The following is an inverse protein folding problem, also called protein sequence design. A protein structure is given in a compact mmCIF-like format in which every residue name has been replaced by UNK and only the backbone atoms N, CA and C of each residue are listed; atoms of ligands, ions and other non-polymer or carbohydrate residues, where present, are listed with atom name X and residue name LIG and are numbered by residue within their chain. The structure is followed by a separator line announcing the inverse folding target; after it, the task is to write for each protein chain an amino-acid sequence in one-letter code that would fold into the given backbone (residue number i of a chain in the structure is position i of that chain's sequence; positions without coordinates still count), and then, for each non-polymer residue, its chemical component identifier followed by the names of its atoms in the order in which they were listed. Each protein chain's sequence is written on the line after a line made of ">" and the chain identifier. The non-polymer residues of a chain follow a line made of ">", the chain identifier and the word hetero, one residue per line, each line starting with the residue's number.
data_IF_466177128041
#
_entry.id   IF_466177128041
#
_cell.length_a   1.000
_cell.length_b   1.000
_cell.length_c   1.000
_cell.angle_alpha   90.00
_cell.angle_beta   90.00
_cell.angle_gamma   90.00
#
_symmetry.space_group_name_H-M   'P 1'
#
loop_
_entity.id
_entity.type
_entity.pdbx_description
1 polymer ?
#
# COMPACT_ATOMS: atom_id res chain seq x y z
N UNK A 1 -0.43 33.56 -10.89
CA UNK A 1 -0.76 32.33 -11.93
C UNK A 1 -0.06 31.32 -11.78
N UNK A 2 0.06 30.15 -11.22
CA UNK A 2 0.74 28.80 -11.43
C UNK A 2 0.38 28.21 -12.42
N UNK A 3 1.55 27.66 -13.36
CA UNK A 3 2.01 27.10 -14.32
C UNK A 3 1.10 25.53 -14.34
N UNK A 4 0.41 25.04 -14.37
CA UNK A 4 -0.58 23.56 -14.27
C UNK A 4 0.13 22.54 -14.99
N UNK A 5 1.54 22.58 -15.37
CA UNK A 5 2.20 21.35 -16.01
C UNK A 5 3.29 20.70 -15.19
N UNK A 6 3.05 20.76 -14.16
CA UNK A 6 4.02 19.75 -13.14
C UNK A 6 2.99 19.05 -12.76
N UNK A 7 2.71 17.89 -13.31
CA UNK A 7 2.06 17.02 -13.27
C UNK A 7 3.03 15.86 -12.93
N UNK A 8 3.38 15.63 -11.82
CA UNK A 8 4.18 14.51 -11.44
C UNK A 8 2.80 12.84 -11.25
N UNK A 9 3.08 12.36 -12.85
CA UNK A 9 2.28 11.69 -12.79
C UNK A 9 2.93 10.00 -12.21
N UNK A 10 2.29 9.90 -11.51
CA UNK A 10 2.37 8.30 -10.67
C UNK A 10 3.48 8.27 -9.76
N UNK A 11 2.84 7.96 -8.71
CA UNK A 11 4.09 7.87 -7.56
C UNK A 11 4.09 6.27 -7.07
N UNK A 12 5.77 6.41 -7.67
CA UNK A 12 5.90 4.70 -8.00
C UNK A 12 7.12 4.29 -6.13
N UNK A 13 5.44 3.67 -5.19
CA UNK A 13 6.23 3.11 -4.23
C UNK A 13 6.83 1.76 -4.65
N UNK A 14 8.60 2.46 -4.27
CA UNK A 14 9.42 0.85 -4.02
C UNK A 14 9.34 0.88 -2.48
N UNK A 15 9.00 -0.49 -2.10
CA UNK A 15 8.80 -0.43 -0.80
C UNK A 15 9.48 -2.09 -0.63
N UNK A 16 10.69 -2.24 0.17
CA UNK A 16 10.98 -3.47 0.45
C UNK A 16 10.74 -3.51 1.93
N UNK A 17 9.69 -4.31 1.88
CA UNK A 17 8.81 -4.44 3.62
C UNK A 17 8.49 -5.96 3.37
N UNK A 18 7.88 -6.13 4.65
CA UNK A 18 7.85 -7.72 5.63
C UNK A 18 6.52 -7.92 5.67
N UNK A 19 6.35 -8.78 5.41
CA UNK A 19 5.36 -10.02 5.89
C UNK A 19 5.38 -10.24 7.49
N UNK A 20 5.32 -10.39 8.38
CA UNK A 20 5.29 -11.28 10.06
C UNK A 20 4.79 -12.48 9.49
N UNK A 21 5.45 -13.18 10.40
CA UNK A 21 5.58 -14.62 10.94
C UNK A 21 5.53 -14.68 12.09
N UNK A 22 5.00 -14.84 13.14
CA UNK A 22 5.30 -15.88 14.43
C UNK A 22 5.22 -16.80 14.51
N UNK A 23 6.26 -17.48 15.41
CA UNK A 23 6.35 -19.07 15.60
C UNK A 23 7.57 -18.81 16.62
N UNK A 24 7.22 -18.77 18.23
CA UNK A 24 8.03 -19.49 19.58
C UNK A 24 7.44 -20.72 18.81
N UNK A 25 8.54 -21.97 18.77
CA UNK A 25 8.46 -22.74 19.95
C UNK A 25 9.56 -24.09 19.66
N UNK A 26 10.94 -24.39 20.81
CA UNK A 26 11.93 -25.82 21.27
C UNK A 26 12.88 -25.61 19.65
N UNK A 27 14.09 -25.09 20.85
CA UNK A 27 15.63 -25.63 20.73
C UNK A 27 15.36 -26.44 19.94
N UNK A 28 16.43 -26.48 19.12
CA UNK A 28 17.22 -28.29 18.74
C UNK A 28 15.92 -29.06 17.62
N UNK A 29 16.21 -28.61 16.40
CA UNK A 29 16.59 -30.07 15.02
C UNK A 29 16.70 -28.02 13.89
N UNK A 30 17.58 -28.83 13.19
CA UNK A 30 18.15 -28.65 11.72
C UNK A 30 18.54 -26.86 11.55
N UNK A 31 19.34 -26.46 11.47
CA UNK A 31 19.72 -25.27 10.68
C UNK A 31 19.58 -25.71 8.96
N UNK A 32 18.45 -25.31 9.02
CA UNK A 32 18.24 -26.20 7.21
C UNK A 32 16.71 -24.72 6.90
N UNK A 33 16.72 -23.71 7.44
CA UNK A 33 15.66 -22.48 6.92
C UNK A 33 16.39 -21.44 6.94
N UNK A 34 16.94 -21.30 5.91
CA UNK A 34 18.03 -20.25 5.38
C UNK A 34 16.19 -19.16 5.56
N UNK A 35 16.89 -17.90 5.69
CA UNK A 35 15.52 -17.16 5.64
C UNK A 35 15.53 -16.65 4.36
N UNK A 36 14.44 -17.67 3.79
CA UNK A 36 14.08 -17.21 2.48
C UNK A 36 13.92 -15.30 2.17
N UNK A 37 14.77 -14.39 1.67
CA UNK A 37 14.83 -13.16 1.62
C UNK A 37 13.26 -12.73 0.90
N UNK A 38 13.40 -11.69 1.83
CA UNK A 38 11.56 -10.64 1.29
C UNK A 38 11.46 -10.31 -0.12
N UNK A 39 10.83 -10.66 -1.18
CA UNK A 39 10.30 -10.46 -2.10
C UNK A 39 10.10 -9.20 -2.17
N UNK A 40 11.10 -8.70 -3.44
CA UNK A 40 10.78 -7.17 -3.54
C UNK A 40 8.95 -6.75 -4.05
N UNK A 41 8.79 -5.56 -3.57
CA UNK A 41 7.37 -5.25 -3.68
C UNK A 41 7.39 -3.64 -4.38
N UNK A 42 7.12 -3.32 -5.85
CA UNK A 42 6.61 -2.45 -6.77
C UNK A 42 5.22 -1.55 -6.51
N UNK A 43 5.11 -0.99 -6.16
CA UNK A 43 2.94 -0.38 -6.15
C UNK A 43 2.62 0.73 -6.66
N UNK A 44 2.47 0.50 -8.05
CA UNK A 44 1.95 1.53 -8.94
C UNK A 44 0.72 2.62 -8.81
N UNK A 45 0.76 3.61 -7.71
CA UNK A 45 -0.61 4.29 -7.73
C UNK A 45 -0.96 5.16 -8.50
N UNK A 46 -2.20 5.45 -9.30
CA UNK A 46 -2.33 6.00 -10.27
C UNK A 46 -2.95 6.85 -10.17
N UNK A 47 -3.44 7.47 -9.09
CA UNK A 47 -4.55 8.15 -7.52
C UNK A 47 -5.82 8.57 -9.09
N UNK A 48 -6.11 9.94 -8.51
CA UNK A 48 -7.41 10.51 -9.53
C UNK A 48 -6.87 10.99 -11.01
N UNK A 49 -6.33 9.92 -11.82
CA UNK A 49 -5.80 9.72 -13.08
C UNK A 49 -6.47 8.84 -14.26
N UNK A 50 -6.22 9.72 -15.32
CA UNK A 50 -6.09 8.30 -16.74
C UNK A 50 -7.83 8.68 -17.64
N UNK A 51 -7.79 8.97 -18.96
CA UNK A 51 -8.50 8.40 -19.95
C UNK A 51 -8.74 7.02 -20.16
N UNK A 52 -9.60 6.87 -20.97
CA UNK A 52 -9.93 5.55 -21.28
C UNK A 52 -8.67 5.06 -22.24
N UNK A 53 -8.30 6.20 -23.42
CA UNK A 53 -6.93 6.27 -24.22
C UNK A 53 -6.09 6.03 -23.31
N UNK A 54 -6.03 6.48 -22.31
CA UNK A 54 -4.36 7.19 -21.50
C UNK A 54 -4.34 5.46 -20.99
N UNK A 55 -5.00 4.86 -20.31
CA UNK A 55 -4.77 3.86 -19.75
C UNK A 55 -4.76 2.33 -20.45
N UNK A 56 -5.38 2.62 -22.07
CA UNK A 56 -4.63 1.34 -23.04
C UNK A 56 -3.61 1.26 -23.35
N UNK A 57 -2.74 2.77 -23.61
CA UNK A 57 -1.81 3.14 -23.10
C UNK A 57 -0.73 2.61 -22.55
N UNK A 58 -0.94 3.30 -21.30
CA UNK A 58 -0.09 2.70 -19.89
C UNK A 58 -0.44 1.47 -19.92
N UNK A 59 -1.26 0.50 -20.03
CA UNK A 59 -1.36 -0.77 -20.34
C UNK A 59 -0.26 -1.66 -21.38
N UNK A 60 -0.27 -0.84 -22.58
CA UNK A 60 -0.14 -1.57 -23.74
C UNK A 60 1.35 -1.76 -23.53
N UNK A 61 2.18 -0.40 -23.32
CA UNK A 61 3.63 -0.62 -22.62
C UNK A 61 3.91 -1.02 -21.46
N UNK A 62 3.26 -1.55 -20.53
CA UNK A 62 3.39 -2.39 -19.10
C UNK A 62 3.32 -3.74 -19.62
N UNK A 63 2.59 -4.31 -20.39
CA UNK A 63 2.70 -5.55 -21.06
C UNK A 63 3.90 -5.89 -22.10
N UNK A 64 4.25 -5.01 -22.42
CA UNK A 64 5.36 -4.60 -23.28
C UNK A 64 7.01 -5.02 -22.65
N UNK A 65 6.99 -4.43 -21.44
CA UNK A 65 7.94 -4.19 -20.47
C UNK A 65 8.65 -5.40 -19.62
N UNK A 66 10.17 -5.41 -20.19
CA UNK A 66 10.89 -6.54 -19.29
C UNK A 66 11.30 -6.25 -18.08
N UNK A 67 10.83 -7.23 -17.58
CA UNK A 67 10.97 -6.71 -15.55
C UNK A 67 11.63 -8.13 -15.36
N UNK A 68 11.91 -8.34 -14.15
CA UNK A 68 12.87 -9.25 -13.37
C UNK A 68 11.41 -10.07 -12.94
N UNK A 69 11.80 -11.82 -12.76
CA UNK A 69 10.97 -12.78 -12.79
C UNK A 69 9.80 -12.76 -11.59
N UNK A 70 8.64 -12.71 -11.65
CA UNK A 70 7.55 -12.86 -10.41
C UNK A 70 7.61 -13.67 -9.24
N UNK A 71 9.10 -14.19 -9.48
CA UNK A 71 9.57 -14.85 -8.18
C UNK A 71 10.91 -13.65 -7.48
N UNK A 72 10.91 -12.82 -8.13
CA UNK A 72 11.79 -11.92 -7.42
C UNK A 72 11.40 -10.24 -7.09
N UNK A 73 9.98 -9.96 -8.12
CA UNK A 73 9.51 -8.91 -7.63
C UNK A 73 7.90 -9.16 -7.98
N UNK A 74 7.00 -8.39 -7.08
CA UNK A 74 6.00 -8.60 -7.04
C UNK A 74 5.77 -7.05 -7.45
N UNK A 75 4.78 -7.30 -8.47
CA UNK A 75 4.19 -5.94 -9.51
C UNK A 75 2.66 -5.68 -9.31
N UNK A 76 2.18 -4.43 -8.50
CA UNK A 76 0.51 -3.65 -8.19
C UNK A 76 0.13 -2.87 -8.50
N UNK A 77 -0.25 -2.48 -9.43
CA UNK A 77 -1.14 -1.32 -9.95
C UNK A 77 -2.49 -0.94 -9.58
N UNK A 78 -2.63 0.01 -9.35
CA UNK A 78 -3.98 0.69 -8.73
C UNK A 78 -4.43 1.80 -9.80
N UNK A 79 -5.57 1.88 -10.60
CA UNK A 79 -5.98 2.26 -11.22
C UNK A 79 -7.20 3.07 -10.61
N UNK A 80 -8.10 4.21 -11.32
CA UNK A 80 -9.05 4.68 -10.51
C UNK A 80 -10.05 3.54 -10.78
N UNK A 81 -11.39 3.04 -9.80
CA UNK A 81 -12.42 2.35 -9.59
C UNK A 81 -13.15 2.01 -11.33
N UNK A 82 -13.28 2.98 -11.95
CA UNK A 82 -13.91 2.74 -13.03
C UNK A 82 -12.94 2.21 -14.56
N UNK A 83 -11.60 2.42 -14.47
CA UNK A 83 -10.97 1.67 -14.72
C UNK A 83 -10.66 0.18 -14.00
N UNK A 84 -11.03 -0.84 -13.21
CA UNK A 84 -10.42 -1.38 -12.46
C UNK A 84 -10.87 -2.66 -13.31
N UNK A 85 -12.02 -2.55 -14.37
CA UNK A 85 -12.29 -4.25 -15.02
C UNK A 85 -11.44 -3.99 -15.96
N UNK A 86 -11.04 -2.83 -17.30
CA UNK A 86 -10.37 -3.04 -17.81
C UNK A 86 -9.14 -3.23 -18.07
N UNK A 87 -8.48 -2.69 -17.27
CA UNK A 87 -7.11 -3.14 -16.19
C UNK A 87 -6.88 -4.20 -15.87
N UNK A 88 -7.84 -5.44 -15.35
CA UNK A 88 -7.71 -6.46 -14.93
C UNK A 88 -7.72 -7.37 -15.57
N UNK A 89 -8.80 -7.04 -16.91
CA UNK A 89 -8.95 -7.67 -18.30
C UNK A 89 -7.74 -7.60 -19.47
N UNK A 90 -6.79 -6.71 -19.23
CA UNK A 90 -5.74 -6.61 -19.96
C UNK A 90 -4.65 -6.46 -19.76
N UNK A 91 -4.50 -6.23 -18.56
CA UNK A 91 -2.53 -6.41 -18.46
C UNK A 91 -2.11 -7.87 -18.11
N UNK A 92 -0.92 -7.69 -18.29
CA UNK A 92 -0.57 -9.25 -17.71
C UNK A 92 -0.54 -9.86 -16.86
N UNK A 93 -0.31 -11.45 -16.87
CA UNK A 93 -0.72 -12.43 -15.98
C UNK A 93 0.10 -11.91 -14.42
N UNK A 94 0.80 -12.13 -14.55
CA UNK A 94 2.16 -11.78 -13.88
C UNK A 94 2.08 -9.85 -12.79
N UNK A 95 1.69 -9.09 -13.48
CA UNK A 95 1.01 -7.99 -12.58
C UNK A 95 -0.29 -7.89 -11.94
N UNK A 96 -0.26 -7.83 -10.98
CA UNK A 96 -1.24 -7.75 -9.65
C UNK A 96 -2.04 -6.17 -10.47
N UNK A 97 -3.75 -6.48 -9.84
CA UNK A 97 -4.48 -4.70 -9.59
C UNK A 97 -4.88 -4.59 -8.35
N UNK A 98 -4.66 -3.67 -8.14
CA UNK A 98 -5.48 -2.98 -6.69
C UNK A 98 -5.91 -1.90 -6.90
N UNK A 99 -7.40 -1.79 -6.08
CA UNK A 99 -7.74 -0.24 -5.79
C UNK A 99 -7.42 0.03 -5.04
N UNK A 100 -7.87 1.60 -5.04
CA UNK A 100 -7.03 2.72 -4.40
C UNK A 100 -7.75 2.97 -3.17
N UNK A 101 -8.74 2.16 -2.49
CA UNK A 101 -9.32 2.45 -1.60
C UNK A 101 -10.43 1.01 -1.60
N UNK A 102 -11.24 1.05 -0.28
CA UNK A 102 -12.60 0.15 -0.36
C UNK A 102 -13.37 0.28 1.15
N UNK A 103 -14.52 0.39 1.25
CA UNK A 103 -15.63 0.49 2.29
C UNK A 103 -15.25 -0.41 3.99
N UNK A 104 -15.46 0.12 5.08
CA UNK A 104 -14.93 0.18 5.94
C UNK A 104 -15.28 -1.45 7.03
N UNK A 105 -16.63 -1.49 5.97
CA UNK A 105 -17.66 -2.75 6.37
C UNK A 105 -18.33 -3.37 5.17
N UNK A 106 -19.01 -4.44 5.42
CA UNK A 106 -20.44 -5.08 4.60
C UNK A 106 -20.58 -3.74 3.45
N UNK A 107 -21.28 -4.24 2.60
CA UNK A 107 -22.22 -3.25 1.85
C UNK A 107 -23.55 -3.07 1.90
N UNK A 108 -23.65 -2.02 1.60
CA UNK A 108 -25.20 -1.73 1.75
C UNK A 108 -25.83 -0.32 1.48
N UNK A 109 -26.41 0.24 2.32
CA UNK A 109 -26.79 1.86 2.26
C UNK A 109 -25.76 2.58 2.20
N UNK A 110 -25.13 2.83 1.14
CA UNK A 110 -23.64 3.76 1.56
C UNK A 110 -23.06 3.80 -0.10
N UNK A 111 -24.62 5.03 -0.70
CA UNK A 111 -24.11 5.76 -2.06
C UNK A 111 -22.55 6.19 -1.63
N UNK A 112 -22.24 5.36 -3.38
CA UNK A 112 -20.92 5.87 -3.40
C UNK A 112 -19.82 5.47 -3.18
N UNK A 113 -19.61 4.42 -2.23
CA UNK A 113 -18.75 3.56 -1.79
C UNK A 113 -18.55 2.32 -2.68
N UNK A 114 -17.29 1.42 -2.87
CA UNK A 114 -17.17 0.56 -2.85
C UNK A 114 -16.47 -0.91 -1.63
N UNK A 115 -17.56 -1.64 -1.97
CA UNK A 115 -16.88 -2.87 -0.62
C UNK A 115 -15.64 -3.67 -1.11
N UNK A 116 -15.05 -4.00 0.17
CA UNK A 116 -14.26 -5.53 -0.29
C UNK A 116 -14.64 -6.10 -0.51
N UNK A 117 -15.71 -7.08 -0.43
CA UNK A 117 -16.77 -8.29 -1.18
C UNK A 117 -17.25 -7.27 -2.69
N UNK A 118 -16.73 -6.11 -2.78
CA UNK A 118 -17.05 -6.25 -4.83
C UNK A 118 -15.73 -6.76 -5.37
N UNK A 119 -14.55 -6.23 -4.69
CA UNK A 119 -13.47 -5.93 -5.51
C UNK A 119 -12.97 -7.35 -5.09
N UNK A 120 -13.33 -8.44 -4.64
CA UNK A 120 -13.22 -9.73 -4.36
C UNK A 120 -13.66 -10.59 -5.86
N UNK A 121 -15.32 -10.13 -5.68
CA UNK A 121 -16.25 -10.66 -7.19
C UNK A 121 -15.47 -10.41 -8.25
N UNK A 122 -15.26 -9.01 -8.65
CA UNK A 122 -14.20 -8.87 -9.77
C UNK A 122 -12.56 -9.35 -9.88
N UNK A 123 -12.52 -10.42 -8.60
CA UNK A 123 -11.41 -11.05 -9.22
C UNK A 123 -9.99 -9.29 -8.78
N UNK A 124 -10.03 -8.49 -8.00
CA UNK A 124 -9.17 -7.96 -7.31
C UNK A 124 -8.20 -8.03 -6.38
N UNK A 125 -7.53 -8.11 -6.31
CA UNK A 125 -6.51 -9.08 -5.42
C UNK A 125 -6.58 -7.89 -4.09
N UNK A 126 -5.54 -6.95 -4.80
CA UNK A 126 -5.40 -6.03 -3.93
C UNK A 126 -6.22 -4.62 -3.18
N UNK A 127 -5.82 -4.48 -2.33
CA UNK A 127 -6.27 -2.48 -1.87
C UNK A 127 -5.63 -1.67 -1.38
N UNK A 128 -5.32 -0.50 -1.89
CA UNK A 128 -4.50 0.61 -1.02
C UNK A 128 -5.59 1.18 -0.02
N UNK A 129 -5.07 1.29 1.16
CA UNK A 129 -5.78 1.86 2.89
C UNK A 129 -4.88 2.57 3.47
N UNK A 130 -5.25 4.00 3.83
CA UNK A 130 -4.95 5.09 4.65
C UNK A 130 -3.98 5.66 4.12
N UNK A 131 -4.06 5.78 2.79
CA UNK A 131 -3.46 6.69 1.76
C UNK A 131 -3.24 8.15 2.23
N UNK A 132 -2.19 8.84 2.53
CA UNK A 132 -2.03 10.42 2.74
C UNK A 132 -3.11 11.21 2.42
N UNK A 133 -3.49 11.51 1.28
CA UNK A 133 -4.65 12.34 0.93
C UNK A 133 -6.15 11.95 1.28
N UNK A 134 -6.11 10.53 1.49
CA UNK A 134 -7.29 10.50 2.41
C UNK A 134 -7.60 10.47 3.65
N UNK A 135 -6.15 10.55 4.53
CA UNK A 135 -5.99 10.96 5.33
C UNK A 135 -6.30 12.47 5.79
N UNK A 136 -5.48 13.18 4.80
CA UNK A 136 -5.45 14.52 5.05
C UNK A 136 -6.98 15.47 4.68
N UNK A 137 -7.50 14.77 3.24
CA UNK A 137 -8.48 15.46 2.31
C UNK A 137 -10.10 14.96 3.03
N UNK A 138 -9.59 13.27 3.04
CA UNK A 138 -11.51 12.87 3.76
C UNK A 138 -10.61 12.52 4.82
N UNK A 139 -10.22 13.15 5.77
CA UNK A 139 -10.47 13.07 7.30
C UNK A 139 -10.19 11.38 7.78
N UNK A 140 -9.53 10.82 7.18
CA UNK A 140 -9.91 8.90 7.54
C UNK A 140 -8.72 9.27 8.89
N UNK A 141 -9.60 8.59 9.64
CA UNK A 141 -8.89 8.42 11.47
C UNK A 141 -8.07 7.17 11.29
N UNK A 142 -7.04 6.95 12.18
CA UNK A 142 -6.22 5.72 12.48
C UNK A 142 -7.54 4.46 12.85
N UNK A 143 -8.12 4.81 13.71
CA UNK A 143 -9.02 3.92 13.60
C UNK A 143 -10.00 2.94 12.26
N UNK A 144 -10.56 4.31 11.59
CA UNK A 144 -11.22 4.01 10.59
C UNK A 144 -10.23 3.44 9.32
N UNK A 145 -9.33 3.95 9.55
CA UNK A 145 -7.96 2.75 8.63
C UNK A 145 -7.52 1.49 9.51
N UNK A 146 -7.84 1.36 10.73
CA UNK A 146 -7.95 -0.03 10.88
C UNK A 146 -8.56 -0.81 10.82
N UNK A 147 -9.72 -0.17 11.17
CA UNK A 147 -11.29 -1.33 10.70
C UNK A 147 -11.45 -1.45 9.08
N UNK A 148 -10.81 -0.93 8.31
CA UNK A 148 -10.82 -1.00 7.34
C UNK A 148 -9.98 -2.05 6.82
N UNK A 149 -8.63 -2.38 7.06
CA UNK A 149 -7.66 -2.97 6.98
C UNK A 149 -8.16 -4.13 7.52
N UNK A 150 -8.64 -4.50 8.48
CA UNK A 150 -9.24 -5.64 8.90
C UNK A 150 -10.39 -6.66 8.39
N UNK A 151 -11.49 -5.45 7.98
CA UNK A 151 -12.45 -6.09 7.28
C UNK A 151 -12.06 -6.38 6.08
N UNK A 152 -11.05 -5.49 5.08
CA UNK A 152 -10.39 -5.82 3.86
C UNK A 152 -9.82 -7.79 4.02
N UNK A 153 -9.07 -7.64 5.13
CA UNK A 153 -8.03 -8.97 5.05
C UNK A 153 -9.24 -9.93 5.30
N UNK A 154 -10.63 -9.40 6.50
CA UNK A 154 -11.22 -10.59 6.69
C UNK A 154 -11.91 -11.11 5.04
N UNK A 155 -11.85 -10.37 4.03
CA UNK A 155 -12.60 -10.94 2.90
C UNK A 155 -11.81 -11.62 1.71
N UNK A 156 -10.61 -11.65 2.41
CA UNK A 156 -9.45 -12.57 1.43
C UNK A 156 -8.61 -11.34 0.55
N UNK A 157 -8.94 -10.12 0.57
CA UNK A 157 -7.98 -9.17 -0.04
C UNK A 157 -6.99 -9.06 0.81
N UNK A 158 -5.63 -8.75 -0.20
CA UNK A 158 -4.57 -7.83 0.28
C UNK A 158 -4.22 -6.34 0.36
N UNK A 159 -3.17 -6.31 1.56
CA UNK A 159 -3.80 -4.85 1.62
C UNK A 159 -2.17 -4.00 1.51
N UNK A 160 -1.77 -3.08 0.62
CA UNK A 160 -1.03 -1.93 0.95
C UNK A 160 -1.76 -0.88 2.39
N UNK A 161 -1.59 -1.20 2.96
CA UNK A 161 -1.70 -0.17 4.30
C UNK A 161 -0.48 1.42 4.70
N UNK A 162 -0.75 2.35 3.96
CA UNK A 162 -0.37 3.50 3.88
C UNK A 162 0.22 4.21 5.29
N UNK A 163 1.26 4.88 6.38
CA UNK A 163 1.15 5.15 6.96
C UNK A 163 2.39 6.44 6.73
N UNK A 164 2.30 7.74 7.49
CA UNK A 164 3.38 8.87 7.24
C UNK A 164 2.95 10.18 8.04
N UNK A 165 4.38 10.78 8.23
CA UNK A 165 4.11 11.76 8.61
C UNK A 165 4.08 12.95 7.93
N UNK A 166 3.48 14.21 8.44
CA UNK A 166 3.31 15.97 7.58
C UNK A 166 4.79 16.27 7.57
N UNK A 167 5.19 17.62 7.41
CA UNK A 167 6.35 18.56 6.99
C UNK A 167 6.49 18.64 8.66
N UNK A 168 5.32 19.38 9.07
CA UNK A 168 5.33 19.97 10.75
C UNK A 168 5.22 19.05 11.83
N UNK A 169 4.62 18.09 11.23
CA UNK A 169 5.17 16.54 12.16
C UNK A 169 6.86 16.07 12.34
N UNK A 170 7.17 16.18 11.06
CA UNK A 170 8.93 15.78 11.13
C UNK A 170 9.72 17.02 11.59
N UNK A 171 9.34 18.37 11.36
CA UNK A 171 10.14 19.38 11.79
C UNK A 171 9.62 19.35 12.99
N UNK A 172 9.09 18.65 13.62
CA UNK A 172 8.79 19.13 15.11
C UNK A 172 9.15 17.57 15.83
N UNK A 173 9.88 16.79 15.45
CA UNK A 173 10.47 15.63 15.56
C UNK A 173 9.24 14.53 15.53
N UNK A 174 8.28 14.61 15.66
CA UNK A 174 6.95 13.96 15.70
C UNK A 174 6.68 12.37 14.86
N UNK A 175 7.69 12.32 13.90
CA UNK A 175 7.49 11.31 13.17
C UNK A 175 7.45 9.94 13.71
N UNK A 176 8.13 9.38 14.47
CA UNK A 176 7.81 8.02 15.07
C UNK A 176 6.79 8.11 15.66
N UNK A 177 6.34 8.69 16.37
CA UNK A 177 4.85 9.01 17.23
C UNK A 177 3.91 9.11 16.61
N UNK A 178 3.86 9.30 15.23
CA UNK A 178 2.58 9.36 14.22
C UNK A 178 2.97 8.14 13.56
N UNK A 179 3.54 7.76 13.00
CA UNK A 179 3.66 6.42 12.08
C UNK A 179 3.66 5.20 13.42
N UNK A 180 3.82 5.31 14.81
CA UNK A 180 3.87 4.14 15.48
C UNK A 180 2.37 4.46 15.84
N UNK A 181 1.24 5.37 16.03
CA UNK A 181 -0.07 5.68 16.14
C UNK A 181 -0.76 5.14 15.44
N UNK A 182 -0.06 5.22 14.36
CA UNK A 182 -1.14 5.05 12.84
C UNK A 182 -0.95 2.93 12.64
N UNK A 183 0.22 2.74 12.71
CA UNK A 183 0.60 1.52 12.69
C UNK A 183 -0.22 1.07 13.90
N UNK A 184 0.32 0.95 15.29
CA UNK A 184 -0.60 0.49 16.62
C UNK A 184 -2.27 0.19 15.78
N UNK A 185 -2.77 1.00 15.54
CA UNK A 185 -4.44 1.40 15.08
C UNK A 185 -4.37 -0.09 14.31
N UNK A 186 -3.90 -0.14 13.46
CA UNK A 186 -3.66 -1.33 11.97
C UNK A 186 -3.64 -2.66 13.26
N UNK A 187 -2.27 -2.63 13.62
CA UNK A 187 -2.09 -4.12 14.83
C UNK A 187 -3.02 -4.27 15.65
N UNK A 188 -3.57 -3.03 16.46
CA UNK A 188 -4.78 -3.55 17.07
C UNK A 188 -5.95 -4.49 16.70
N UNK A 189 -6.18 -4.32 15.30
CA UNK A 189 -7.41 -5.05 14.63
C UNK A 189 -6.93 -6.01 13.29
N UNK A 190 -5.44 -6.71 13.66
CA UNK A 190 -5.40 -7.11 12.55
C UNK A 190 -3.72 -8.10 13.33
N UNK A 191 -4.05 -9.37 13.19
CA UNK A 191 -2.97 -10.51 13.93
C UNK A 191 -2.43 -11.36 12.93
N UNK A 192 -2.69 -11.64 12.09
CA UNK A 192 -2.02 -11.94 10.50
C UNK A 192 -1.95 -10.94 9.93
N UNK A 193 -0.24 -10.67 9.34
CA UNK A 193 0.14 -9.72 8.53
C UNK A 193 0.39 -10.33 7.20
N UNK A 194 0.09 -11.88 6.91
CA UNK A 194 0.11 -12.38 5.91
C UNK A 194 0.24 -12.04 4.37
N UNK A 195 -0.86 -11.21 4.57
CA UNK A 195 -1.20 -10.36 3.20
C UNK A 195 -1.36 -8.22 3.44
N UNK A 196 -0.15 -8.30 4.29
CA UNK A 196 -0.23 -6.91 4.30
C UNK A 196 0.67 -6.44 4.04
N UNK A 197 1.10 -5.47 3.31
CA UNK A 197 2.68 -4.71 3.03
C UNK A 197 2.39 -3.64 3.51
N UNK A 198 3.21 -2.73 4.91
CA UNK A 198 3.66 -1.42 5.33
C UNK A 198 4.08 -0.52 4.17
N UNK A 199 3.07 0.30 3.61
CA UNK A 199 3.79 1.35 2.85
C UNK A 199 4.04 3.09 3.90
N UNK A 200 5.26 3.22 4.16
CA UNK A 200 6.17 4.32 4.62
C UNK A 200 5.61 5.82 3.43
N UNK A 201 4.59 6.65 3.76
CA UNK A 201 4.80 7.73 2.75
C UNK A 201 5.24 8.76 3.43
N UNK A 202 6.61 9.37 3.05
CA UNK A 202 7.29 10.71 3.67
C UNK A 202 6.46 12.02 3.23
N UNK A 203 4.82 11.95 3.70
CA UNK A 203 4.04 13.05 3.26
C UNK A 203 4.55 13.95 3.02
N UNK A 204 5.30 14.81 3.82
CA UNK A 204 6.72 15.84 3.54
C UNK A 204 7.24 16.08 2.37
N UNK A 205 7.53 15.03 1.43
CA UNK A 205 8.06 15.16 0.37
C UNK A 205 7.23 14.79 -0.92
N UNK A 206 6.46 14.52 -0.65
CA UNK A 206 5.05 14.05 -1.91
C UNK A 206 4.07 15.77 -2.44
N UNK A 207 4.87 16.43 -3.19
CA UNK A 207 4.02 17.40 -3.91
C UNK A 207 4.52 18.71 -3.28
N UNK A 208 5.53 18.65 -2.11
CA UNK A 208 6.15 19.37 -1.88
C UNK A 208 7.57 20.27 -2.07
N UNK A 209 8.06 19.27 -3.78
CA UNK A 209 8.68 19.62 -3.62
C UNK A 209 10.47 19.47 -3.06
N UNK A 210 10.09 18.83 -2.21
CA UNK A 210 11.27 18.08 -0.93
C UNK A 210 11.45 16.70 -1.57
N UNK A 211 12.36 16.04 -1.45
CA UNK A 211 12.77 15.06 -1.76
C UNK A 211 13.42 13.82 -0.35
N UNK A 212 12.35 13.19 -0.18
CA UNK A 212 13.39 12.00 0.80
C UNK A 212 14.86 11.70 0.43
N UNK A 213 16.39 11.46 0.63
CA UNK A 213 17.11 11.12 1.01
C UNK A 213 16.84 9.57 1.12
N UNK A 214 17.55 8.84 -0.08
CA UNK A 214 17.41 6.89 0.43
C UNK A 214 17.62 6.67 2.03
N UNK A 215 18.84 7.55 2.64
CA UNK A 215 19.22 7.17 3.82
C UNK A 215 18.27 7.72 4.94
N UNK A 216 17.49 8.88 4.45
CA UNK A 216 16.10 9.26 5.28
C UNK A 216 14.67 8.25 5.49
N UNK A 217 14.39 7.72 4.40
CA UNK A 217 13.63 6.50 3.74
C UNK A 217 14.39 5.62 5.26
N UNK A 218 15.45 4.87 4.64
CA UNK A 218 15.78 4.00 5.87
C UNK A 218 15.96 3.77 7.03
N UNK A 219 16.35 5.33 7.55
CA UNK A 219 16.30 5.31 8.98
C UNK A 219 14.55 4.81 9.50
N UNK A 220 13.49 5.75 8.73
CA UNK A 220 12.04 5.00 9.44
C UNK A 220 11.95 3.31 8.79
N UNK A 221 12.10 2.78 8.17
CA UNK A 221 12.15 1.73 7.54
C UNK A 221 12.88 0.46 8.35
N UNK A 222 14.26 1.15 9.14
CA UNK A 222 14.52 0.17 10.33
C UNK A 222 13.32 0.12 11.54
N UNK A 223 13.13 1.87 12.11
CA UNK A 223 12.65 1.88 13.21
C UNK A 223 11.19 0.99 12.87
N UNK A 224 10.44 1.37 11.46
CA UNK A 224 8.96 0.53 11.18
C UNK A 224 9.50 -1.04 11.73
N UNK A 225 10.69 -1.44 11.42
CA UNK A 225 10.56 -2.67 11.44
C UNK A 225 11.20 -3.31 12.61
N UNK A 226 11.96 -2.69 13.48
CA UNK A 226 11.97 -3.13 14.54
C UNK A 226 10.41 -2.74 15.68
N UNK A 227 9.71 -2.16 15.23
CA UNK A 227 8.24 -1.48 16.15
C UNK A 227 7.35 -2.84 15.79
N UNK A 228 7.51 -3.50 14.56
CA UNK A 228 6.76 -4.49 14.22
C UNK A 228 7.33 -5.47 14.55
N UNK A 229 8.49 -5.76 15.17
CA UNK A 229 9.22 -7.21 15.41
C UNK A 229 8.80 -7.12 17.16
N UNK A 230 8.05 -6.58 17.71
CA UNK A 230 7.72 -6.02 19.23
C UNK A 230 6.53 -6.54 18.91
N UNK A 231 5.63 -6.00 18.34
CA UNK A 231 3.85 -6.20 18.22
C UNK A 231 3.48 -6.82 17.85
N UNK A 232 3.70 -8.02 17.05
CA UNK A 232 3.74 -9.35 16.53
C UNK A 232 4.47 -10.67 17.28
#
# INVERSE_FOLDING_TARGET
>A
MGNPNNANHSTLFLLPLSIFNSSSLCHSRLRFLQTMGRKFFVGGNWKCNGTGEEIKKIVATLNQAEVPSADIVDVVLSPPYVFLPLVKSSLRPDFHVAAQNCWVKKGGAFTGEVSAEMLVNLEIPWVILGHSERRALLNESNEFVGDKVAYALSQGLKVIACVGETLEQRESGSTMDVVAAQTKAIADRVSDWSNVVLAHEPVWAIGTGKVASPAQAQEVHTELKDMASKEC
#
